data_IF_347331409588
#
_entry.id   IF_347331409588
#
_cell.length_a   1.000
_cell.length_b   1.000
_cell.length_c   1.000
_cell.angle_alpha   90.00
_cell.angle_beta   90.00
_cell.angle_gamma   90.00
#
_symmetry.space_group_name_H-M   'P 1'
#
loop_
_entity.id
_entity.type
_entity.pdbx_description
1 polymer ?
#
# COMPACT_ATOMS: atom_id res chain seq x y z
N UNK A 1 -2.19 -33.21 -14.71
CA UNK A 1 -1.73 -32.17 -15.00
C UNK A 1 -0.21 -32.35 -14.72
N UNK A 2 0.53 -32.91 -13.31
CA UNK A 2 1.41 -33.22 -13.70
C UNK A 2 2.37 -33.74 -13.84
N UNK A 3 1.90 -34.62 -14.81
CA UNK A 3 2.54 -36.09 -15.97
C UNK A 3 3.31 -35.15 -17.04
N UNK A 4 2.47 -33.59 -17.33
CA UNK A 4 2.90 -33.26 -18.63
C UNK A 4 4.03 -32.01 -18.57
N UNK A 5 4.30 -31.72 -16.96
CA UNK A 5 5.27 -30.76 -16.56
C UNK A 5 6.55 -31.85 -16.63
N UNK A 6 6.20 -32.85 -15.88
CA UNK A 6 7.41 -33.97 -15.71
C UNK A 6 8.47 -34.85 -17.25
N UNK A 7 7.02 -34.74 -18.44
CA UNK A 7 7.73 -35.25 -19.80
C UNK A 7 8.18 -33.97 -20.48
N UNK A 8 8.38 -32.81 -19.89
CA UNK A 8 8.47 -31.27 -20.89
C UNK A 8 9.81 -31.05 -19.60
N UNK A 9 10.47 -31.34 -18.96
CA UNK A 9 11.45 -30.75 -17.88
C UNK A 9 11.87 -29.42 -17.79
N UNK A 10 12.27 -28.67 -19.30
CA UNK A 10 12.60 -27.50 -19.85
C UNK A 10 11.87 -26.37 -19.26
N UNK A 11 10.06 -26.66 -19.59
CA UNK A 11 9.27 -25.89 -19.74
C UNK A 11 8.31 -25.66 -18.32
N UNK A 12 8.71 -26.55 -17.13
CA UNK A 12 8.47 -26.51 -15.70
C UNK A 12 9.37 -25.74 -15.12
N UNK A 13 10.76 -25.49 -15.48
CA UNK A 13 11.72 -24.90 -15.14
C UNK A 13 11.65 -23.24 -15.69
N UNK A 14 11.48 -22.92 -16.87
CA UNK A 14 11.19 -21.68 -17.35
C UNK A 14 9.82 -21.40 -16.09
N UNK A 15 8.59 -21.81 -16.03
CA UNK A 15 7.87 -21.22 -15.21
C UNK A 15 8.65 -21.14 -13.66
N UNK A 16 9.31 -22.25 -13.64
CA UNK A 16 9.32 -21.60 -12.28
C UNK A 16 10.30 -20.13 -11.87
N UNK A 17 10.95 -20.32 -12.55
CA UNK A 17 12.06 -19.15 -12.93
C UNK A 17 11.09 -17.63 -12.90
N UNK A 18 10.16 -17.58 -13.85
CA UNK A 18 9.01 -17.03 -14.10
C UNK A 18 8.13 -16.23 -12.54
N UNK A 19 7.93 -17.34 -12.02
CA UNK A 19 7.77 -17.01 -10.78
C UNK A 19 8.54 -16.61 -9.59
N UNK A 20 9.47 -16.98 -10.00
CA UNK A 20 10.39 -16.62 -8.77
C UNK A 20 11.08 -14.41 -9.15
N UNK A 21 10.77 -14.00 -10.65
CA UNK A 21 11.33 -12.92 -11.20
C UNK A 21 9.99 -12.09 -10.86
N UNK A 22 9.17 -12.48 -11.16
CA UNK A 22 7.23 -11.66 -11.13
C UNK A 22 7.56 -11.42 -9.03
N UNK A 23 7.36 -12.74 -8.71
CA UNK A 23 7.14 -12.64 -6.85
C UNK A 23 8.38 -11.23 -6.26
N UNK A 24 9.88 -11.44 -6.83
CA UNK A 24 10.61 -10.69 -6.58
C UNK A 24 10.52 -9.71 -6.53
N UNK A 25 9.80 -9.18 -7.92
CA UNK A 25 9.21 -7.28 -8.17
C UNK A 25 8.30 -6.98 -7.39
N UNK A 26 7.43 -7.86 -7.31
CA UNK A 26 6.03 -7.82 -6.06
C UNK A 26 6.97 -7.09 -4.99
N UNK A 27 7.66 -7.73 -3.94
CA UNK A 27 8.50 -7.72 -2.64
C UNK A 27 8.69 -6.11 -3.39
N UNK A 28 9.31 -5.61 -4.17
CA UNK A 28 9.87 -4.69 -4.38
C UNK A 28 9.00 -3.02 -4.40
N UNK A 29 8.02 -3.62 -4.80
CA UNK A 29 6.48 -2.84 -5.37
C UNK A 29 5.91 -2.22 -3.67
N UNK A 30 5.40 -3.31 -3.16
CA UNK A 30 4.61 -3.60 -2.15
C UNK A 30 5.04 -2.48 -0.86
N UNK A 31 4.11 -1.31 -0.62
CA UNK A 31 4.05 -0.39 0.63
C UNK A 31 4.43 -1.38 1.41
N UNK A 32 5.30 -1.09 2.29
CA UNK A 32 5.68 -1.63 3.89
C UNK A 32 5.03 -0.43 4.69
N UNK A 33 3.70 -0.53 5.29
CA UNK A 33 3.10 -0.03 6.23
C UNK A 33 3.29 -0.81 7.96
N UNK A 34 3.92 0.11 9.27
CA UNK A 34 3.44 -1.00 10.23
C UNK A 34 2.21 -1.03 11.04
N UNK A 35 1.58 -0.40 10.48
CA UNK A 35 -0.15 -0.23 10.44
C UNK A 35 -1.14 0.18 9.38
N UNK A 36 -2.42 -0.90 9.16
CA UNK A 36 -2.83 -0.28 7.70
C UNK A 36 -3.12 0.82 8.22
N UNK A 37 -3.56 1.97 7.29
CA UNK A 37 -4.65 2.88 7.43
C UNK A 37 -5.33 3.15 8.37
N UNK A 38 -5.59 2.95 9.76
CA UNK A 38 -6.54 2.79 10.47
C UNK A 38 -7.56 4.55 11.36
N UNK A 39 -6.66 5.36 10.98
CA UNK A 39 -6.66 6.63 11.39
C UNK A 39 -7.88 7.00 10.63
N UNK A 40 -9.11 7.68 11.35
CA UNK A 40 -10.38 8.34 10.11
C UNK A 40 -9.07 9.47 9.65
N UNK A 41 -10.05 9.93 8.61
CA UNK A 41 -9.59 11.00 8.03
C UNK A 41 -10.21 12.42 8.25
N UNK A 42 -9.63 12.95 8.97
CA UNK A 42 -9.83 14.07 9.68
C UNK A 42 -9.39 14.64 9.18
N UNK A 43 -10.32 16.09 8.55
CA UNK A 43 -9.93 16.87 8.08
C UNK A 43 -9.47 18.16 9.13
N UNK A 44 -8.39 18.57 9.12
CA UNK A 44 -8.23 20.17 10.04
C UNK A 44 -8.75 21.63 9.48
N UNK A 45 -9.07 22.00 9.98
CA UNK A 45 -9.44 23.79 9.47
C UNK A 45 -8.87 24.33 10.21
N UNK A 46 -7.39 25.39 9.74
CA UNK A 46 -7.29 26.48 10.58
C UNK A 46 -7.47 27.88 10.35
N UNK A 47 -8.03 28.54 10.97
CA UNK A 47 -8.61 29.77 10.68
C UNK A 47 -7.38 30.55 12.13
N UNK A 48 -6.60 31.67 11.91
CA UNK A 48 -6.24 32.63 12.76
C UNK A 48 -6.91 33.74 12.66
N UNK A 49 -7.50 34.81 13.61
CA UNK A 49 -8.02 35.89 13.63
C UNK A 49 -7.37 36.66 14.64
N UNK A 50 -6.33 37.19 14.51
CA UNK A 50 -5.59 38.23 15.23
C UNK A 50 -5.94 39.49 15.96
N UNK A 51 -6.69 39.63 17.36
CA UNK A 51 -7.01 40.26 17.99
C UNK A 51 -8.04 40.44 18.30
N UNK A 52 -9.08 39.12 18.37
CA UNK A 52 -10.01 38.49 18.25
C UNK A 52 -10.31 37.94 20.00
N UNK A 53 -11.21 38.04 20.59
CA UNK A 53 -11.45 37.30 22.31
C UNK A 53 -11.79 35.52 21.62
N UNK A 54 -11.45 34.65 22.66
CA UNK A 54 -11.84 33.20 21.91
C UNK A 54 -13.42 33.16 21.98
N UNK A 55 -14.39 33.70 22.54
CA UNK A 55 -16.02 34.15 22.31
C UNK A 55 -16.30 34.52 20.97
N UNK A 56 -15.69 35.27 20.53
CA UNK A 56 -15.81 35.82 18.76
C UNK A 56 -15.40 34.90 17.69
N UNK A 57 -14.20 34.37 18.07
CA UNK A 57 -14.01 33.18 17.60
C UNK A 57 -14.87 31.56 17.16
N UNK A 58 -15.62 31.54 18.19
CA UNK A 58 -16.58 30.14 18.43
C UNK A 58 -17.77 30.35 17.85
N UNK A 59 -18.29 31.96 18.26
CA UNK A 59 -19.63 32.30 18.54
C UNK A 59 -19.94 32.70 17.04
N UNK A 60 -19.21 33.16 16.06
CA UNK A 60 -19.20 33.30 14.93
C UNK A 60 -19.01 32.54 13.49
#
# INVERSE_FOLDING_TARGET
>A
MFSKFIRRPVFAIVISIIIVFVGTLAIKQLPISQFPQIAPTTVNIFIAYPGSSADVLVKS
#
